data_IF_980267729754
#
_entry.id   IF_980267729754
#
_cell.length_a   1.000
_cell.length_b   1.000
_cell.length_c   1.000
_cell.angle_alpha   90.00
_cell.angle_beta   90.00
_cell.angle_gamma   90.00
#
_symmetry.space_group_name_H-M   'P 1'
#
loop_
_entity.id
_entity.type
_entity.pdbx_description
1 polymer ?
#
# COMPACT_ATOMS: atom_id res chain seq x y z
N UNK A 1 26.88 16.62 20.33
CA UNK A 1 26.51 17.09 18.90
C UNK A 1 24.98 17.89 18.87
N UNK A 2 25.41 19.10 18.44
CA UNK A 2 24.05 20.11 18.39
C UNK A 2 23.32 19.73 17.34
N UNK A 3 22.27 19.63 17.31
CA UNK A 3 20.98 19.53 16.77
C UNK A 3 20.79 20.11 15.58
N UNK A 4 21.26 20.38 14.51
CA UNK A 4 20.78 21.08 13.66
C UNK A 4 19.33 21.37 13.39
N UNK A 5 19.27 22.38 14.04
CA UNK A 5 17.86 23.67 14.23
C UNK A 5 17.87 24.14 12.29
N UNK A 6 16.26 23.81 12.01
CA UNK A 6 15.96 24.43 11.09
C UNK A 6 15.90 23.63 9.89
N UNK A 7 15.25 22.41 9.87
CA UNK A 7 14.79 21.86 8.24
C UNK A 7 13.60 23.07 8.07
N UNK A 8 14.00 24.07 7.21
CA UNK A 8 13.24 25.20 6.96
C UNK A 8 12.31 24.69 5.84
N UNK A 9 11.32 24.47 6.15
CA UNK A 9 9.97 24.20 4.83
C UNK A 9 10.99 25.02 3.87
N UNK A 10 11.00 25.08 2.58
CA UNK A 10 11.54 26.12 1.70
C UNK A 10 10.07 26.72 1.22
N UNK A 11 10.47 27.98 0.86
CA UNK A 11 9.68 28.78 0.60
C UNK A 11 8.68 28.35 -0.27
N UNK A 12 6.93 27.90 -0.28
CA UNK A 12 6.68 27.52 -1.62
C UNK A 12 6.14 28.70 -2.54
N UNK A 13 6.55 27.87 -3.94
CA UNK A 13 6.38 28.89 -4.43
C UNK A 13 4.90 29.02 -4.98
N UNK A 14 4.70 30.34 -5.34
CA UNK A 14 3.11 30.81 -5.54
C UNK A 14 2.73 30.30 -7.33
N UNK A 15 1.74 29.26 -7.30
CA UNK A 15 0.97 28.63 -8.42
C UNK A 15 -0.22 29.52 -8.63
N UNK A 16 -0.91 30.04 -9.69
CA UNK A 16 -2.17 30.77 -9.93
C UNK A 16 -2.71 29.78 -10.57
N UNK A 17 -4.02 29.15 -10.70
CA UNK A 17 -4.90 28.44 -11.13
C UNK A 17 -5.84 29.44 -11.71
N UNK A 18 -6.49 29.40 -12.86
CA UNK A 18 -7.69 30.23 -13.09
C UNK A 18 -8.65 29.40 -13.54
N UNK A 19 -9.75 29.12 -12.79
CA UNK A 19 -11.03 28.52 -12.79
C UNK A 19 -11.83 29.30 -13.88
N UNK A 20 -13.54 28.59 -14.43
CA UNK A 20 -14.05 29.41 -14.77
C UNK A 20 -15.24 29.79 -13.75
N UNK A 21 -16.32 30.41 -13.85
CA UNK A 21 -17.09 30.60 -13.00
C UNK A 21 -17.81 29.26 -12.26
N UNK A 22 -18.53 28.73 -12.98
CA UNK A 22 -18.74 27.19 -12.16
C UNK A 22 -18.08 26.86 -11.58
N UNK A 23 -16.95 26.13 -11.88
CA UNK A 23 -15.85 25.43 -11.49
C UNK A 23 -15.33 26.18 -10.28
N UNK A 24 -15.32 27.43 -10.01
CA UNK A 24 -14.96 27.78 -8.75
C UNK A 24 -16.31 27.75 -7.97
N UNK A 25 -17.07 27.97 -7.93
CA UNK A 25 -18.27 28.13 -7.57
C UNK A 25 -18.65 26.85 -6.41
N UNK A 26 -18.27 25.47 -7.35
CA UNK A 26 -17.86 24.10 -6.91
C UNK A 26 -17.11 24.14 -5.83
N UNK A 27 -15.48 24.13 -6.22
CA UNK A 27 -14.99 24.27 -5.67
C UNK A 27 -15.00 24.71 -4.10
N UNK A 28 -15.45 26.56 -3.89
CA UNK A 28 -15.57 27.19 -3.01
C UNK A 28 -16.78 26.68 -1.89
N UNK A 29 -17.84 26.11 -2.65
CA UNK A 29 -18.62 24.77 -1.76
C UNK A 29 -18.24 23.79 -1.30
N UNK A 30 -17.08 23.38 -1.93
CA UNK A 30 -16.68 22.01 -1.58
C UNK A 30 -15.53 22.23 0.16
N UNK A 31 -14.74 23.65 -0.38
CA UNK A 31 -14.07 24.25 0.46
C UNK A 31 -14.88 24.23 2.24
N UNK A 32 -16.05 25.10 1.93
CA UNK A 32 -16.91 25.58 2.97
C UNK A 32 -17.40 24.17 3.59
N UNK A 33 -18.10 22.95 2.76
CA UNK A 33 -18.46 21.73 3.30
C UNK A 33 -17.33 21.46 4.33
N UNK A 34 -15.98 21.47 3.77
CA UNK A 34 -14.82 20.77 4.77
C UNK A 34 -14.46 21.68 5.27
N UNK A 35 -14.76 23.06 5.92
CA UNK A 35 -14.34 24.14 6.90
C UNK A 35 -12.83 24.69 6.54
N UNK A 36 -12.74 24.39 4.88
CA UNK A 36 -11.10 24.58 4.84
C UNK A 36 -10.73 26.22 4.02
N UNK A 37 -9.92 26.97 3.43
CA UNK A 37 -9.79 27.21 2.62
C UNK A 37 -9.94 27.31 1.50
N UNK A 38 -10.24 27.24 0.10
CA UNK A 38 -10.21 27.27 -1.21
C UNK A 38 -9.13 26.92 -1.87
N UNK A 39 -7.82 27.83 -1.20
CA UNK A 39 -7.12 27.23 -1.88
C UNK A 39 -6.46 26.18 -1.18
N UNK A 40 -6.52 25.62 0.58
CA UNK A 40 -6.02 24.20 1.20
C UNK A 40 -6.24 23.09 0.25
N UNK A 41 -7.92 23.29 0.01
CA UNK A 41 -9.16 22.48 -0.13
C UNK A 41 -8.62 22.18 -2.00
N UNK A 42 -7.84 23.37 -2.82
CA UNK A 42 -7.01 22.77 -3.85
C UNK A 42 -5.73 21.81 -3.58
N UNK A 43 -4.93 22.47 -2.60
CA UNK A 43 -4.06 21.63 -2.67
C UNK A 43 -3.92 20.39 -1.96
N UNK A 44 -5.06 19.60 -1.21
CA UNK A 44 -5.32 18.20 -0.61
C UNK A 44 -5.87 17.93 -1.74
N UNK A 45 -6.76 18.32 -2.60
CA UNK A 45 -7.11 17.71 -3.39
C UNK A 45 -6.36 17.11 -4.84
N UNK A 46 -5.29 18.22 -5.12
CA UNK A 46 -3.73 17.90 -6.20
C UNK A 46 -3.34 16.66 -5.55
N UNK A 47 -3.05 16.89 -3.95
CA UNK A 47 -2.18 16.03 -3.49
C UNK A 47 -2.69 14.62 -3.28
N UNK A 48 -3.95 14.68 -3.34
CA UNK A 48 -4.97 13.49 -3.63
C UNK A 48 -4.54 12.75 -4.62
N UNK A 49 -4.70 13.53 -5.72
CA UNK A 49 -4.51 12.91 -7.18
C UNK A 49 -3.75 12.26 -7.15
N UNK A 50 -2.23 13.15 -6.96
CA UNK A 50 -0.55 12.44 -7.37
C UNK A 50 -1.04 11.17 -6.56
N UNK A 51 -1.21 10.70 -5.12
CA UNK A 51 -1.19 9.58 -4.36
C UNK A 51 -2.00 8.68 -5.29
N UNK A 52 -3.43 9.06 -5.72
CA UNK A 52 -4.27 7.98 -6.52
C UNK A 52 -3.67 7.85 -7.88
N UNK A 53 -2.69 8.22 -8.96
CA UNK A 53 -1.91 8.10 -9.95
C UNK A 53 -1.22 7.09 -9.51
N UNK A 54 -0.09 7.27 -7.97
CA UNK A 54 0.81 6.55 -7.59
C UNK A 54 0.26 4.98 -7.28
N UNK A 55 -1.28 5.33 -6.61
CA UNK A 55 -1.79 3.97 -6.20
C UNK A 55 -2.82 3.26 -7.63
N UNK A 56 -2.85 3.65 -8.51
CA UNK A 56 -3.12 3.00 -10.29
C UNK A 56 -1.92 2.57 -10.64
N UNK A 57 -0.44 2.78 -10.59
CA UNK A 57 0.94 2.66 -11.52
C UNK A 57 1.27 0.98 -10.00
N UNK A 58 0.66 1.63 -8.90
CA UNK A 58 1.38 0.24 -7.99
C UNK A 58 0.32 -1.06 -8.53
N UNK A 59 -1.00 -0.82 -8.34
CA UNK A 59 -1.95 -1.76 -9.11
C UNK A 59 -1.58 -2.29 -10.36
N UNK A 60 -1.21 -1.59 -11.68
CA UNK A 60 -0.99 -2.15 -12.30
C UNK A 60 0.13 -2.90 -12.71
N UNK A 61 1.52 -2.32 -11.71
CA UNK A 61 2.60 -2.86 -11.45
C UNK A 61 2.22 -4.71 -10.99
N UNK A 62 1.09 -4.59 -10.30
CA UNK A 62 1.09 -5.80 -8.78
C UNK A 62 0.26 -6.66 -10.18
N UNK A 63 -0.81 -6.25 -11.07
CA UNK A 63 -1.26 -7.11 -11.41
C UNK A 63 -0.31 -7.41 -12.61
N UNK A 64 0.48 -6.62 -13.12
CA UNK A 64 1.57 -7.21 -14.37
C UNK A 64 2.52 -8.27 -13.78
N UNK A 65 3.14 -8.16 -12.16
CA UNK A 65 3.45 -9.45 -11.38
C UNK A 65 2.72 -10.27 -10.93
N UNK A 66 1.10 -10.56 -10.81
CA UNK A 66 0.30 -11.44 -10.86
C UNK A 66 0.00 -12.05 -12.08
N UNK A 67 0.36 -11.57 -13.59
CA UNK A 67 0.21 -12.08 -14.64
C UNK A 67 1.88 -12.54 -15.07
N UNK A 68 2.56 -12.55 -14.56
CA UNK A 68 3.59 -13.62 -14.02
C UNK A 68 3.85 -14.86 -13.32
N UNK A 69 2.59 -14.89 -12.63
CA UNK A 69 2.63 -16.31 -12.35
C UNK A 69 1.66 -17.06 -13.17
N UNK A 70 1.95 -18.41 -13.01
CA UNK A 70 1.44 -19.51 -13.57
C UNK A 70 -0.32 -19.59 -12.95
N UNK A 71 -0.92 -19.31 -13.43
CA UNK A 71 -2.70 -19.81 -12.97
C UNK A 71 -2.31 -20.98 -12.66
N UNK A 72 -2.95 -21.45 -11.00
CA UNK A 72 -3.14 -22.23 -10.35
C UNK A 72 -4.18 -22.79 -10.89
N UNK A 73 -4.95 -22.61 -11.85
CA UNK A 73 -6.06 -23.78 -12.46
C UNK A 73 -5.39 -23.86 -13.55
N UNK A 74 -4.63 -23.42 -14.12
CA UNK A 74 -4.00 -24.25 -15.33
C UNK A 74 -2.71 -25.51 -14.79
N UNK A 75 -2.14 -25.25 -13.51
CA UNK A 75 -1.62 -26.37 -13.22
C UNK A 75 -2.01 -27.21 -12.64
N UNK A 76 -3.88 -27.14 -12.18
CA UNK A 76 -4.45 -28.65 -11.77
C UNK A 76 -5.42 -28.83 -12.89
N UNK A 77 -5.08 -28.00 -14.56
CA UNK A 77 -5.74 -28.85 -15.46
C UNK A 77 -4.83 -29.97 -16.09
N UNK A 78 -3.30 -30.39 -16.29
CA UNK A 78 -2.92 -31.15 -16.67
C UNK A 78 -1.50 -31.81 -16.31
N UNK A 79 -2.64 -32.86 -15.41
CA UNK A 79 -1.70 -34.06 -14.50
C UNK A 79 -2.86 -35.23 -14.64
N UNK A 80 -3.41 -35.70 -15.75
CA UNK A 80 -3.44 -37.17 -16.29
C UNK A 80 -1.60 -37.51 -16.16
N UNK A 81 -1.58 -38.72 -15.21
CA UNK A 81 -0.51 -39.46 -15.50
C UNK A 81 0.47 -39.14 -14.15
N UNK A 82 0.37 -39.68 -12.96
CA UNK A 82 1.48 -40.44 -12.66
C UNK A 82 2.41 -39.68 -12.32
N UNK A 83 2.45 -39.04 -10.94
CA UNK A 83 3.71 -39.67 -10.01
C UNK A 83 3.38 -39.07 -8.54
N UNK A 84 3.03 -39.22 -7.30
CA UNK A 84 2.51 -38.85 -6.30
C UNK A 84 4.44 -38.66 -5.71
N UNK A 85 5.14 -37.53 -6.09
CA UNK A 85 6.58 -36.77 -5.20
C UNK A 85 5.98 -35.70 -4.47
N UNK A 86 5.80 -35.45 -3.49
CA UNK A 86 5.32 -34.44 -2.60
C UNK A 86 6.51 -33.22 -2.35
N UNK A 87 6.72 -32.47 -3.75
CA UNK A 87 7.13 -31.09 -3.86
C UNK A 87 6.10 -30.53 -4.45
N UNK A 88 5.50 -29.59 -3.02
CA UNK A 88 4.50 -28.48 -2.86
C UNK A 88 5.11 -27.36 -3.99
N UNK A 89 4.37 -26.82 -4.69
CA UNK A 89 5.08 -25.59 -5.24
C UNK A 89 6.07 -24.77 -4.48
N UNK A 90 7.58 -24.43 -4.34
CA UNK A 90 8.30 -24.08 -3.39
C UNK A 90 8.40 -22.99 -4.82
N UNK A 91 7.94 -21.27 -4.25
CA UNK A 91 8.24 -20.27 -5.07
C UNK A 91 9.64 -20.08 -5.05
N UNK A 92 9.77 -19.36 -5.70
CA UNK A 92 11.18 -19.13 -6.33
C UNK A 92 12.10 -18.16 -4.73
N UNK A 93 13.31 -18.43 -4.85
CA UNK A 93 13.67 -18.23 -3.88
C UNK A 93 13.71 -17.05 -3.33
N UNK A 94 14.43 -16.09 -4.85
CA UNK A 94 14.12 -14.62 -4.93
C UNK A 94 13.01 -14.07 -4.27
N UNK A 95 11.70 -14.21 -4.80
CA UNK A 95 10.34 -14.22 -4.49
C UNK A 95 10.36 -14.09 -2.98
N UNK A 96 10.09 -15.50 -2.58
CA UNK A 96 10.41 -15.57 -0.56
C UNK A 96 11.29 -14.70 -0.15
N UNK A 97 12.53 -14.20 -0.60
CA UNK A 97 13.23 -13.25 -0.21
C UNK A 97 12.67 -11.82 -0.16
N UNK A 98 12.59 -11.72 -1.26
CA UNK A 98 11.61 -10.20 -1.54
C UNK A 98 10.18 -10.12 -0.63
N UNK A 99 9.25 -11.42 -0.73
CA UNK A 99 8.77 -10.95 0.42
C UNK A 99 9.04 -10.72 1.75
N UNK A 100 9.84 -11.05 2.48
CA UNK A 100 10.39 -11.24 3.57
C UNK A 100 11.08 -9.65 3.68
N UNK A 101 11.65 -9.56 2.75
CA UNK A 101 12.43 -8.51 2.75
C UNK A 101 11.92 -7.34 2.73
N UNK A 102 10.46 -7.07 1.94
CA UNK A 102 9.09 -6.13 2.25
C UNK A 102 8.96 -6.01 3.54
N UNK A 103 8.61 -7.37 4.20
CA UNK A 103 7.85 -7.60 5.13
C UNK A 103 8.96 -6.69 6.51
N UNK A 104 10.16 -6.79 6.31
CA UNK A 104 11.24 -6.72 7.32
C UNK A 104 11.18 -4.94 7.43
N UNK A 105 10.78 -4.27 6.00
CA UNK A 105 10.71 -3.02 5.92
C UNK A 105 9.56 -2.37 6.74
N UNK A 106 8.57 -3.10 6.39
CA UNK A 106 7.38 -2.36 6.81
C UNK A 106 7.62 -2.61 8.10
N UNK A 107 7.55 -3.86 8.82
CA UNK A 107 7.87 -3.58 10.20
C UNK A 107 8.56 -2.76 10.80
N UNK A 108 10.13 -2.48 10.19
CA UNK A 108 10.83 -1.34 10.65
C UNK A 108 9.97 0.15 10.41
N UNK A 109 9.41 0.33 9.80
CA UNK A 109 8.18 1.77 9.34
C UNK A 109 7.35 1.94 10.39
N UNK A 110 6.75 0.70 10.57
CA UNK A 110 5.63 0.74 11.38
C UNK A 110 5.96 0.79 12.95
N UNK A 111 6.85 0.20 13.40
CA UNK A 111 7.87 0.14 15.13
C UNK A 111 7.97 1.46 15.22
N UNK A 112 8.63 2.54 13.71
CA UNK A 112 9.04 4.02 14.50
C UNK A 112 7.43 4.46 14.71
N UNK A 113 7.21 4.38 13.54
CA UNK A 113 5.66 5.44 13.52
C UNK A 113 4.90 5.26 15.18
N UNK A 114 4.38 4.12 15.65
CA UNK A 114 3.97 3.65 16.59
C UNK A 114 3.98 2.16 17.24
N UNK A 115 5.15 1.89 18.39
CA UNK A 115 5.17 1.01 18.83
C UNK A 115 3.99 -0.11 19.41
N UNK A 116 3.16 0.44 20.19
CA UNK A 116 2.06 -0.30 20.55
C UNK A 116 0.58 -0.76 19.58
N UNK A 117 0.43 0.01 18.67
CA UNK A 117 0.05 -0.42 17.12
C UNK A 117 0.84 -1.92 16.57
N UNK A 118 1.86 -1.71 16.46
CA UNK A 118 2.76 -2.88 15.91
C UNK A 118 2.77 -4.24 16.77
N UNK A 119 2.87 -4.08 18.03
CA UNK A 119 2.50 -5.16 19.06
C UNK A 119 0.94 -5.67 19.01
N UNK A 120 0.08 -4.85 19.00
CA UNK A 120 -1.56 -5.06 19.28
C UNK A 120 -1.51 -5.81 17.60
N UNK A 121 -1.23 -5.73 16.34
CA UNK A 121 -1.78 -6.04 15.04
C UNK A 121 -0.52 -7.16 14.79
N UNK A 122 1.00 -7.07 15.62
CA UNK A 122 1.19 -8.86 15.65
C UNK A 122 0.93 -9.56 16.53
N UNK A 123 0.22 -9.36 17.83
CA UNK A 123 -0.94 -10.31 18.52
C UNK A 123 -2.03 -11.21 18.08
N UNK A 124 -2.37 -9.66 17.01
CA UNK A 124 -3.76 -10.31 16.19
C UNK A 124 -3.70 -11.18 15.11
N UNK A 125 -2.11 -11.17 14.21
CA UNK A 125 -1.89 -12.16 13.39
C UNK A 125 -1.76 -12.94 13.52
N UNK A 126 -0.68 -13.30 15.31
CA UNK A 126 -0.27 -14.15 15.88
C UNK A 126 -1.81 -15.21 16.20
N UNK A 127 -2.75 -14.98 16.23
CA UNK A 127 -3.77 -15.20 16.81
C UNK A 127 -4.90 -15.90 15.54
N UNK A 128 -5.02 -15.02 14.72
CA UNK A 128 -5.55 -15.73 13.34
C UNK A 128 -5.33 -16.71 12.47
N UNK A 129 -3.66 -16.80 12.61
CA UNK A 129 -3.13 -17.96 12.29
C UNK A 129 -2.99 -18.91 12.75
N UNK A 130 -2.99 -18.96 14.24
CA UNK A 130 -3.04 -19.93 15.27
C UNK A 130 -4.90 -20.60 15.18
N UNK A 131 -5.20 -20.40 14.66
CA UNK A 131 -7.05 -20.37 14.41
C UNK A 131 -6.95 -21.14 13.10
N UNK A 132 -6.59 -20.30 12.06
CA UNK A 132 -6.39 -21.22 10.78
C UNK A 132 -5.18 -22.09 10.63
N UNK A 133 -4.42 -22.41 10.94
CA UNK A 133 -3.27 -23.71 10.94
C UNK A 133 -4.07 -25.11 12.52
N UNK A 134 -4.99 -23.83 13.24
CA UNK A 134 -5.31 -25.18 14.49
C UNK A 134 -6.15 -25.54 13.66
N UNK A 135 -7.38 -24.91 12.81
CA UNK A 135 -8.52 -25.29 12.27
C UNK A 135 -8.05 -26.95 11.10
N UNK A 136 -7.02 -26.35 10.47
CA UNK A 136 -6.74 -27.38 9.61
C UNK A 136 -5.99 -28.80 10.21
N UNK A 137 -6.18 -28.83 11.63
CA UNK A 137 -5.64 -30.34 12.29
C UNK A 137 -6.41 -30.74 12.63
N UNK A 138 -7.51 -30.89 12.73
CA UNK A 138 -8.97 -31.68 13.01
C UNK A 138 -9.62 -32.55 11.64
#
# INVERSE_FOLDING_TARGET
MPRSSHAGKGKSDRITLRFDKPTNEFYRRKANEAGVSVSEYCRQVLAQGVMNDNVVQLEKRLTALLALFPDPAKINGNHASGTRNGSGLMLPAELVRATFFSQEVLKAIASNQNKQTYYAAQEAAEAETKKLLGAAHV
#
